data_IF_688057876930
#
_entry.id   IF_688057876930
#
_cell.length_a   1.000
_cell.length_b   1.000
_cell.length_c   1.000
_cell.angle_alpha   90.00
_cell.angle_beta   90.00
_cell.angle_gamma   90.00
#
_symmetry.space_group_name_H-M   'P 1'
#
loop_
_entity.id
_entity.type
_entity.pdbx_description
1 polymer ?
#
# COMPACT_ATOMS: atom_id res chain seq x y z
N UNK A 1 59.56 21.36 8.71
CA UNK A 1 59.75 20.03 9.42
C UNK A 1 57.54 19.81 9.51
N UNK A 2 56.61 19.30 8.73
CA UNK A 2 55.68 19.86 8.39
C UNK A 2 54.96 18.41 8.80
N UNK A 3 54.45 17.60 10.07
CA UNK A 3 54.23 16.85 10.93
C UNK A 3 52.72 16.88 9.99
N UNK A 4 52.66 15.77 9.48
CA UNK A 4 51.40 15.10 8.90
C UNK A 4 50.68 14.12 9.59
N UNK A 5 49.55 14.53 10.43
CA UNK A 5 48.74 13.79 11.10
C UNK A 5 47.58 12.60 10.07
N UNK A 6 48.28 11.72 10.52
CA UNK A 6 47.50 10.61 9.73
C UNK A 6 46.06 10.30 10.40
N UNK A 7 44.72 10.05 9.87
CA UNK A 7 43.86 10.12 10.98
C UNK A 7 43.46 8.76 10.12
N UNK A 8 43.30 7.71 10.48
CA UNK A 8 43.02 6.29 10.67
C UNK A 8 41.61 6.34 10.81
N UNK A 9 40.74 6.61 10.03
CA UNK A 9 39.18 6.06 9.89
C UNK A 9 39.20 4.69 10.11
N UNK A 10 38.45 4.07 11.26
CA UNK A 10 38.16 2.84 11.58
C UNK A 10 36.21 2.74 11.26
N UNK A 11 36.65 1.96 10.31
CA UNK A 11 35.10 1.32 10.29
C UNK A 11 34.94 0.45 10.64
N UNK A 12 33.79 0.89 11.75
CA UNK A 12 32.99 -0.56 12.57
C UNK A 12 32.23 -1.07 11.89
N UNK A 13 32.57 -1.97 10.92
CA UNK A 13 31.70 -3.35 10.56
C UNK A 13 30.37 -3.74 11.77
N UNK A 14 29.22 -3.08 11.74
CA UNK A 14 28.52 -4.02 12.52
C UNK A 14 27.50 -4.74 12.26
N UNK A 15 28.15 -5.63 11.67
CA UNK A 15 27.89 -7.02 11.11
C UNK A 15 26.83 -7.40 12.72
N UNK A 16 25.87 -7.28 12.31
CA UNK A 16 24.31 -7.79 13.39
C UNK A 16 24.11 -8.80 12.68
N UNK A 17 24.28 -10.00 12.87
CA UNK A 17 24.01 -11.42 12.66
C UNK A 17 22.11 -11.09 13.14
N UNK A 18 21.27 -11.05 12.37
CA UNK A 18 19.54 -11.14 12.76
C UNK A 18 19.66 -12.70 13.05
N UNK A 19 19.84 -13.18 14.31
CA UNK A 19 18.86 -13.92 14.96
C UNK A 19 17.64 -13.80 14.93
N UNK A 20 17.06 -14.94 13.69
CA UNK A 20 15.76 -15.46 13.56
C UNK A 20 15.63 -15.90 14.73
N UNK A 21 15.00 -15.26 16.12
CA UNK A 21 14.41 -15.79 17.31
C UNK A 21 13.05 -15.50 16.75
N UNK A 22 12.11 -17.03 16.78
CA UNK A 22 10.87 -16.96 16.55
C UNK A 22 9.72 -16.45 17.25
N UNK A 23 9.12 -15.37 16.35
CA UNK A 23 8.74 -14.73 16.72
C UNK A 23 7.48 -15.52 18.00
N UNK A 24 7.89 -14.99 18.99
CA UNK A 24 6.68 -15.64 19.99
C UNK A 24 5.60 -14.31 20.39
N UNK A 25 4.35 -14.83 20.59
CA UNK A 25 3.80 -13.98 20.59
C UNK A 25 3.77 -13.11 21.69
N UNK A 26 3.96 -14.04 23.12
CA UNK A 26 4.16 -13.75 24.26
C UNK A 26 4.42 -12.19 24.10
N UNK A 27 5.80 -11.67 23.35
CA UNK A 27 6.29 -10.80 23.59
C UNK A 27 5.41 -9.76 23.06
N UNK A 28 4.21 -9.52 22.48
CA UNK A 28 3.67 -8.61 21.73
C UNK A 28 2.69 -8.37 23.04
N UNK A 29 2.34 -9.30 23.77
CA UNK A 29 1.21 -9.10 24.64
C UNK A 29 1.16 -7.60 25.21
N UNK A 30 1.98 -7.18 25.75
CA UNK A 30 2.51 -5.89 26.81
C UNK A 30 1.87 -4.43 25.39
N UNK A 31 2.12 -4.30 24.31
CA UNK A 31 1.76 -3.74 23.13
C UNK A 31 0.34 -3.86 23.17
N UNK A 32 -0.04 -5.31 22.91
CA UNK A 32 -1.58 -5.33 22.51
C UNK A 32 -2.63 -6.22 23.30
N UNK A 33 -2.39 -5.43 24.65
CA UNK A 33 -3.30 -6.21 25.58
C UNK A 33 -4.43 -6.85 25.34
N UNK A 34 -5.41 -6.44 24.46
CA UNK A 34 -7.29 -7.26 24.07
C UNK A 34 -7.10 -8.04 23.08
N UNK A 35 -5.45 -8.18 22.55
CA UNK A 35 -5.65 -8.96 21.06
C UNK A 35 -5.63 -10.61 22.13
N UNK A 36 -6.17 -11.13 21.15
CA UNK A 36 -6.41 -12.59 21.71
C UNK A 36 -5.13 -13.27 21.01
N UNK A 37 -4.16 -13.67 20.46
CA UNK A 37 -3.55 -14.19 20.02
C UNK A 37 -3.25 -15.74 19.81
N UNK A 38 -4.52 -16.79 20.71
CA UNK A 38 -4.65 -17.95 20.07
C UNK A 38 -5.99 -17.84 19.49
N UNK A 39 -6.44 -17.21 18.95
CA UNK A 39 -7.47 -16.83 17.91
C UNK A 39 -6.63 -16.47 16.29
N UNK A 40 -6.32 -16.94 15.37
CA UNK A 40 -5.27 -16.97 14.40
C UNK A 40 -5.32 -17.56 13.46
N UNK A 41 -5.03 -17.15 12.25
CA UNK A 41 -5.44 -17.81 10.80
C UNK A 41 -3.48 -17.53 10.55
N UNK A 42 -2.24 -17.44 11.13
CA UNK A 42 -0.65 -16.75 11.38
C UNK A 42 -0.69 -18.60 11.77
N UNK A 43 -0.14 -19.13 10.75
CA UNK A 43 -0.09 -20.76 11.25
C UNK A 43 1.79 -20.59 11.71
N UNK A 44 2.72 -19.82 11.12
CA UNK A 44 3.98 -19.89 11.89
C UNK A 44 4.26 -18.22 11.84
N UNK A 45 4.11 -17.50 13.39
CA UNK A 45 4.60 -16.76 13.58
C UNK A 45 6.13 -16.03 13.46
N UNK A 46 7.17 -16.85 12.64
CA UNK A 46 8.08 -15.90 12.14
C UNK A 46 7.69 -15.62 10.76
N UNK A 47 6.68 -15.06 10.55
CA UNK A 47 6.78 -14.64 9.02
C UNK A 47 6.11 -13.26 9.50
N UNK A 48 5.96 -12.85 10.77
CA UNK A 48 5.24 -11.50 11.18
C UNK A 48 6.66 -11.07 11.66
N UNK A 49 6.93 -9.86 10.73
CA UNK A 49 8.57 -9.35 11.10
C UNK A 49 7.89 -7.70 11.87
N UNK A 50 9.08 -7.19 12.53
CA UNK A 50 8.89 -5.55 13.18
C UNK A 50 9.28 -5.19 11.81
N UNK A 51 8.44 -3.87 11.53
CA UNK A 51 8.82 -3.48 9.97
C UNK A 51 9.62 -1.85 10.80
N UNK A 52 10.21 -1.91 12.14
CA UNK A 52 11.11 -1.00 12.77
C UNK A 52 10.21 0.00 13.61
N UNK A 53 9.59 0.81 13.19
CA UNK A 53 8.29 1.44 14.02
C UNK A 53 7.33 0.62 15.09
N UNK A 54 7.59 1.09 16.03
CA UNK A 54 6.57 0.37 17.21
C UNK A 54 4.67 0.63 16.63
N UNK A 55 3.84 0.34 17.24
CA UNK A 55 2.14 0.87 17.11
C UNK A 55 2.38 2.02 17.21
N UNK A 56 1.86 2.46 16.14
CA UNK A 56 1.36 3.79 15.96
C UNK A 56 2.77 4.83 15.60
N UNK A 57 3.50 4.00 15.70
CA UNK A 57 4.86 4.86 15.12
C UNK A 57 4.98 5.78 13.77
N UNK A 58 4.73 5.26 12.71
CA UNK A 58 3.64 5.69 11.63
C UNK A 58 2.01 6.06 11.80
N UNK A 59 2.09 7.41 12.13
CA UNK A 59 0.71 7.59 12.93
C UNK A 59 -0.36 7.76 11.28
N UNK A 60 -1.56 7.15 11.56
CA UNK A 60 -2.59 6.77 10.58
C UNK A 60 -3.10 7.93 11.09
N UNK A 61 -3.48 8.59 9.78
CA UNK A 61 -4.59 9.76 9.73
C UNK A 61 -5.86 9.34 10.02
N UNK A 62 -6.54 9.66 11.62
CA UNK A 62 -7.99 9.64 11.48
C UNK A 62 -8.75 11.02 11.58
N UNK A 63 -8.55 12.06 10.89
CA UNK A 63 -8.85 13.15 10.63
C UNK A 63 -8.34 13.80 9.60
N UNK A 64 -9.00 13.55 8.55
CA UNK A 64 -8.35 14.14 6.99
C UNK A 64 -9.11 15.71 7.18
N UNK A 65 -8.71 16.32 6.41
CA UNK A 65 -9.22 17.62 5.13
C UNK A 65 -8.81 17.53 3.92
N UNK A 66 -9.40 18.09 2.95
CA UNK A 66 -9.59 18.29 1.68
C UNK A 66 -9.35 19.85 1.19
N UNK A 67 -9.09 19.87 -0.07
CA UNK A 67 -9.40 21.13 -0.74
C UNK A 67 -9.40 20.87 -2.32
N UNK A 68 -10.27 21.47 -2.60
CA UNK A 68 -10.10 22.09 -3.93
C UNK A 68 -9.49 21.44 -4.72
N UNK A 69 -9.75 20.68 -5.93
CA UNK A 69 -8.74 20.67 -6.99
C UNK A 69 -7.85 21.54 -7.69
N UNK A 70 -8.56 22.21 -7.93
CA UNK A 70 -8.55 23.33 -8.29
C UNK A 70 -7.46 24.38 -7.53
N UNK A 71 -7.31 24.51 -6.83
CA UNK A 71 -6.81 24.91 -5.44
C UNK A 71 -4.85 24.18 -4.92
N UNK A 72 -5.41 23.14 -5.41
CA UNK A 72 -4.03 22.43 -5.25
C UNK A 72 -2.77 22.64 -6.12
N UNK A 73 -2.00 23.24 -5.02
CA UNK A 73 -0.51 23.89 -6.09
C UNK A 73 1.66 23.34 -5.92
N UNK A 74 0.98 21.98 -4.93
CA UNK A 74 1.71 21.57 -4.16
C UNK A 74 2.70 19.96 -4.98
N UNK A 75 1.04 19.93 -6.08
CA UNK A 75 1.44 18.49 -6.55
C UNK A 75 1.90 18.05 -7.95
N UNK A 76 2.81 17.72 -8.50
CA UNK A 76 3.22 17.44 -9.88
C UNK A 76 2.28 16.67 -10.69
N UNK A 77 2.46 17.09 -12.25
CA UNK A 77 0.85 16.32 -12.76
C UNK A 77 1.76 14.76 -12.84
N UNK A 78 2.65 14.47 -12.61
CA UNK A 78 2.92 12.85 -12.69
C UNK A 78 2.64 12.38 -10.97
N UNK A 79 2.00 13.37 -10.47
CA UNK A 79 2.33 12.79 -8.80
C UNK A 79 1.02 11.55 -8.98
N UNK A 80 1.22 10.57 -8.21
CA UNK A 80 0.49 8.80 -7.92
C UNK A 80 -0.43 9.89 -6.83
N UNK A 81 -1.63 10.02 -7.17
CA UNK A 81 -2.58 9.86 -6.37
C UNK A 81 -3.56 8.86 -6.17
N UNK A 82 -4.34 7.98 -4.94
CA UNK A 82 -5.04 6.74 -4.60
C UNK A 82 -6.97 7.91 -5.16
N UNK A 83 -7.53 7.63 -6.18
CA UNK A 83 -8.48 8.12 -5.99
C UNK A 83 -10.00 6.87 -5.64
N UNK A 84 -10.70 7.56 -5.16
CA UNK A 84 -12.03 7.10 -4.50
C UNK A 84 -13.56 8.06 -4.96
N UNK A 85 -14.42 7.40 -5.91
CA UNK A 85 -15.29 7.68 -6.79
C UNK A 85 -16.71 6.80 -6.07
N UNK A 86 -17.61 7.70 -5.36
CA UNK A 86 -18.51 7.30 -4.66
C UNK A 86 -20.01 7.73 -4.95
N UNK A 87 -20.54 6.83 -5.40
CA UNK A 87 -21.91 7.79 -6.10
C UNK A 87 -22.59 8.68 -5.25
N UNK A 88 -22.97 9.96 -5.51
CA UNK A 88 -23.29 10.95 -4.45
C UNK A 88 -22.67 11.87 -4.31
N UNK A 89 -21.44 11.37 -4.03
CA UNK A 89 -20.00 12.21 -3.35
C UNK A 89 -19.43 13.10 -4.79
N UNK A 90 -18.69 14.33 -4.14
CA UNK A 90 -17.41 14.50 -4.98
C UNK A 90 -16.38 14.01 -4.93
N UNK A 91 -15.92 13.34 -6.08
CA UNK A 91 -14.89 12.70 -6.34
C UNK A 91 -13.41 12.84 -5.16
N UNK A 92 -12.86 12.13 -4.60
CA UNK A 92 -11.94 12.58 -3.51
C UNK A 92 -10.65 11.96 -4.15
N UNK A 93 -9.48 12.61 -3.77
CA UNK A 93 -8.09 11.95 -3.83
C UNK A 93 -7.13 12.01 -3.02
N UNK A 94 -6.38 11.12 -2.78
CA UNK A 94 -5.44 11.10 -1.39
C UNK A 94 -3.99 10.28 -2.23
N UNK A 95 -2.98 11.84 -1.74
CA UNK A 95 -1.81 11.74 -2.83
C UNK A 95 -0.94 10.35 -2.01
N UNK A 96 -0.46 10.23 -2.66
CA UNK A 96 0.56 8.88 -1.97
C UNK A 96 2.01 9.81 -1.55
N UNK A 97 2.38 10.83 -1.66
CA UNK A 97 3.17 11.83 -0.50
C UNK A 97 2.79 12.00 0.51
N UNK A 98 1.62 12.12 0.86
CA UNK A 98 1.25 11.36 2.24
C UNK A 98 1.00 10.25 2.94
N UNK A 99 0.54 9.50 2.20
CA UNK A 99 0.52 8.03 2.28
C UNK A 99 1.60 7.20 2.78
N UNK A 100 2.61 7.80 1.99
CA UNK A 100 3.77 6.90 1.86
C UNK A 100 4.56 6.77 3.65
N UNK A 101 3.95 8.14 4.61
CA UNK A 101 4.49 8.77 5.70
C UNK A 101 3.19 8.32 6.50
N UNK A 102 2.03 7.99 6.67
CA UNK A 102 1.18 7.59 7.16
C UNK A 102 0.24 6.51 7.14
N UNK A 103 0.64 5.77 5.78
CA UNK A 103 0.04 4.37 5.19
C UNK A 103 -1.26 4.64 5.55
N UNK A 104 -2.24 4.71 5.96
CA UNK A 104 -3.55 4.85 6.01
C UNK A 104 -4.46 6.39 6.43
N UNK A 105 -4.85 6.16 5.74
CA UNK A 105 -6.52 7.55 5.74
C UNK A 105 -7.54 6.63 6.66
N UNK A 106 -8.13 7.44 7.53
CA UNK A 106 -9.46 6.94 8.00
C UNK A 106 -10.44 8.11 7.51
N UNK A 107 -11.51 7.89 6.64
CA UNK A 107 -12.25 8.91 6.02
C UNK A 107 -13.33 8.39 6.16
N UNK A 108 -14.96 9.35 6.12
CA UNK A 108 -15.91 9.26 5.66
C UNK A 108 -16.35 9.80 4.10
N UNK A 109 -16.71 8.95 3.21
CA UNK A 109 -17.53 9.86 1.89
C UNK A 109 -18.78 9.34 1.69
N UNK A 110 -19.56 10.34 1.43
CA UNK A 110 -21.27 10.31 1.67
C UNK A 110 -21.51 9.50 2.28
N UNK A 111 -21.34 9.35 3.56
CA UNK A 111 -21.78 8.14 4.67
C UNK A 111 -21.33 7.34 5.19
N UNK A 112 -20.39 6.56 4.22
CA UNK A 112 -19.91 5.69 3.97
C UNK A 112 -18.36 5.82 4.29
N UNK A 113 -17.86 5.11 5.70
CA UNK A 113 -17.04 5.06 6.58
C UNK A 113 -15.97 4.29 5.46
N UNK A 114 -14.32 4.96 5.55
CA UNK A 114 -13.59 3.80 4.35
C UNK A 114 -11.98 4.06 4.85
N UNK A 115 -11.54 3.05 4.70
CA UNK A 115 -9.94 3.28 5.35
C UNK A 115 -9.58 3.26 3.70
N UNK A 116 -8.78 4.32 3.20
CA UNK A 116 -7.60 4.23 2.17
C UNK A 116 -6.03 3.95 2.26
N UNK A 117 -5.59 3.07 2.32
CA UNK A 117 -4.38 2.26 2.74
C UNK A 117 -3.59 2.43 1.67
N UNK A 118 -1.99 2.74 1.82
CA UNK A 118 -0.65 2.41 0.99
C UNK A 118 0.13 1.51 1.94
N UNK A 119 0.96 0.42 1.07
CA UNK A 119 1.54 -0.44 1.67
C UNK A 119 2.96 -0.03 0.54
N UNK A 120 3.85 0.62 0.76
CA UNK A 120 4.93 1.11 -0.05
C UNK A 120 5.90 -0.05 -0.30
N UNK A 121 6.06 -0.99 0.67
CA UNK A 121 6.35 -2.09 0.31
C UNK A 121 6.16 -3.20 -0.52
N UNK A 122 4.92 -3.09 -1.30
CA UNK A 122 3.78 -3.78 -2.00
C UNK A 122 3.66 -3.28 -2.55
N UNK A 123 3.73 -2.10 -3.09
CA UNK A 123 3.21 -0.76 -4.00
C UNK A 123 1.71 -0.96 -3.68
N UNK A 124 1.15 -1.49 -2.80
CA UNK A 124 -0.56 -1.42 -2.61
C UNK A 124 -1.14 -0.73 -1.97
N UNK A 125 -2.04 -0.03 -2.94
CA UNK A 125 -2.91 1.06 -2.37
C UNK A 125 -4.57 0.39 -2.87
N UNK A 126 -4.96 0.58 -1.61
CA UNK A 126 -6.52 -0.43 -1.20
C UNK A 126 -7.46 0.56 -0.62
N UNK A 127 -8.53 0.41 -0.83
CA UNK A 127 -9.49 0.88 0.13
C UNK A 127 -10.69 0.32 0.47
N UNK A 128 -10.57 0.41 1.78
CA UNK A 128 -11.39 -0.68 2.22
C UNK A 128 -12.75 0.03 2.91
N UNK A 129 -14.25 -0.74 2.95
CA UNK A 129 -15.33 -0.02 3.49
C UNK A 129 -14.89 -0.51 5.18
N UNK A 130 -15.11 0.32 6.09
CA UNK A 130 -14.55 0.03 7.50
C UNK A 130 -16.00 -0.38 8.14
N UNK A 131 -17.14 -1.28 7.78
CA UNK A 131 -18.18 -1.68 8.87
C UNK A 131 -18.20 -2.78 8.70
N UNK A 132 -18.17 -3.11 9.97
CA UNK A 132 -17.71 -4.66 10.33
C UNK A 132 -19.28 -5.06 10.99
N UNK A 133 -19.81 -6.24 10.82
CA UNK A 133 -20.98 -6.36 11.98
C UNK A 133 -21.50 -5.51 12.37
N UNK A 134 -21.98 -4.33 11.90
CA UNK A 134 -22.68 -3.21 12.25
C UNK A 134 -21.93 -1.75 13.04
N UNK A 135 -20.49 -2.50 13.29
CA UNK A 135 -19.65 -1.65 14.11
C UNK A 135 -18.83 -0.75 12.72
N UNK A 136 -18.11 0.37 13.47
CA UNK A 136 -17.23 0.97 12.19
C UNK A 136 -15.68 1.22 13.04
N UNK A 137 -14.89 0.43 12.34
CA UNK A 137 -13.54 0.18 13.08
C UNK A 137 -12.79 1.27 11.82
N UNK A 138 -12.17 1.62 13.31
CA UNK A 138 -10.71 2.73 12.70
C UNK A 138 -9.05 2.06 12.65
N UNK A 139 -8.28 1.75 11.64
CA UNK A 139 -7.17 1.66 11.47
C UNK A 139 -6.11 2.20 11.81
N UNK A 140 -5.53 1.43 12.31
CA UNK A 140 -4.05 2.24 13.08
C UNK A 140 -2.72 1.40 12.41
N UNK A 141 -1.65 1.63 12.34
CA UNK A 141 -0.46 0.78 11.65
C UNK A 141 0.30 -0.41 12.86
N UNK A 142 0.42 -1.15 12.76
CA UNK A 142 0.96 -1.85 13.62
C UNK A 142 2.30 -1.84 14.10
N UNK A 143 3.27 -1.40 12.80
CA UNK A 143 4.53 -1.58 12.77
C UNK A 143 4.84 -3.22 12.65
N UNK A 144 4.12 -4.02 12.29
CA UNK A 144 4.25 -5.20 11.76
C UNK A 144 4.56 -5.23 10.33
N UNK A 145 4.89 -6.55 9.97
CA UNK A 145 5.14 -6.65 8.35
C UNK A 145 4.77 -8.28 8.37
N UNK A 146 4.05 -9.08 7.39
CA UNK A 146 4.08 -10.36 7.03
C UNK A 146 4.14 -10.30 5.66
N UNK A 147 4.70 -11.32 5.40
CA UNK A 147 5.51 -11.30 3.74
C UNK A 147 5.56 -9.77 3.27
N UNK A 148 6.31 -9.13 3.66
CA UNK A 148 6.84 -7.55 3.39
C UNK A 148 5.38 -6.64 2.88
N UNK A 149 4.43 -7.37 3.61
CA UNK A 149 2.73 -6.32 3.56
C UNK A 149 2.64 -5.97 4.93
N UNK A 150 1.63 -4.94 4.73
CA UNK A 150 1.66 -3.66 5.54
C UNK A 150 0.78 -5.03 7.17
N UNK A 151 0.47 -4.89 8.16
CA UNK A 151 -0.24 -5.46 8.67
C UNK A 151 -1.05 -4.35 9.72
N UNK A 152 -2.28 -3.95 9.28
CA UNK A 152 -2.85 -3.16 10.09
C UNK A 152 -3.18 -3.91 11.29
N UNK A 153 -4.06 -2.68 12.21
CA UNK A 153 -5.09 -2.92 13.10
C UNK A 153 -6.32 -2.55 13.25
N UNK A 154 -7.27 -3.00 13.65
CA UNK A 154 -8.27 -1.46 14.43
C UNK A 154 -8.32 -2.04 16.15
N UNK A 155 -8.56 -0.39 16.29
CA UNK A 155 -8.20 0.18 17.68
C UNK A 155 -9.19 -0.44 18.43
N UNK A 156 -10.69 -0.79 18.22
CA UNK A 156 -12.15 -1.14 19.03
C UNK A 156 -11.17 -2.56 19.71
N UNK A 157 -10.96 -3.82 18.72
CA UNK A 157 -10.59 -4.88 19.12
C UNK A 157 -8.94 -5.33 19.28
N UNK A 158 -8.20 -4.27 18.84
CA UNK A 158 -6.91 -4.83 18.65
C UNK A 158 -6.52 -5.81 17.74
N UNK A 159 -7.80 -6.51 16.79
CA UNK A 159 -7.09 -7.45 15.60
C UNK A 159 -6.17 -6.50 14.71
N UNK A 160 -5.93 -8.15 14.05
CA UNK A 160 -4.73 -7.71 13.50
C UNK A 160 -5.32 -7.94 11.75
N UNK A 161 -4.79 -7.11 10.62
CA UNK A 161 -5.46 -7.28 9.13
C UNK A 161 -4.38 -7.27 8.15
N UNK A 162 -4.47 -8.57 7.44
CA UNK A 162 -3.35 -8.23 6.55
C UNK A 162 -3.89 -7.25 5.26
N UNK A 163 -3.32 -6.16 5.27
CA UNK A 163 -3.30 -4.81 4.10
C UNK A 163 -3.79 -5.45 2.67
N UNK A 164 -2.64 -6.08 2.30
CA UNK A 164 -2.94 -6.84 0.64
C UNK A 164 -4.67 -7.62 0.76
N UNK A 165 -5.16 -8.30 1.47
CA UNK A 165 -6.23 -9.13 1.59
C UNK A 165 -6.95 -8.34 1.89
N UNK A 166 -7.45 -7.64 2.93
CA UNK A 166 -8.26 -6.89 3.81
C UNK A 166 -8.61 -8.25 4.90
N UNK A 167 -7.97 -8.76 5.38
CA UNK A 167 -8.39 -10.54 6.24
C UNK A 167 -8.07 -9.80 7.63
N UNK A 168 -8.50 -10.41 8.22
CA UNK A 168 -8.28 -10.14 10.02
C UNK A 168 -7.30 -11.33 10.02
N UNK A 169 -6.48 -11.33 10.57
CA UNK A 169 -5.54 -12.82 10.62
C UNK A 169 -5.06 -12.78 12.08
N UNK A 170 -5.32 -12.17 13.15
CA UNK A 170 -4.95 -12.13 14.76
C UNK A 170 -6.14 -11.39 15.19
N UNK A 171 -6.41 -11.93 15.93
CA UNK A 171 -7.81 -11.41 17.49
C UNK A 171 -8.86 -11.72 17.34
N UNK A 172 -9.97 -10.99 17.75
CA UNK A 172 -11.32 -11.09 18.12
C UNK A 172 -12.11 -11.28 16.26
N UNK A 173 -11.53 -10.39 15.45
CA UNK A 173 -12.05 -10.87 14.27
C UNK A 173 -11.34 -11.23 13.25
N UNK A 174 -10.22 -12.35 13.61
CA UNK A 174 -10.00 -13.33 12.95
C UNK A 174 -10.71 -14.22 11.68
N UNK A 175 -10.11 -13.91 10.53
CA UNK A 175 -10.88 -14.53 9.35
C UNK A 175 -12.26 -13.64 8.89
N UNK A 176 -12.60 -12.93 9.61
CA UNK A 176 -13.19 -11.64 8.66
C UNK A 176 -12.64 -10.55 7.58
N UNK A 177 -13.77 -10.57 6.44
CA UNK A 177 -13.08 -9.66 5.45
C UNK A 177 -13.47 -8.65 5.17
N UNK A 178 -13.07 -7.72 4.91
CA UNK A 178 -13.09 -6.20 4.82
C UNK A 178 -13.78 -5.72 3.04
N UNK A 179 -14.49 -5.21 3.07
CA UNK A 179 -15.19 -4.92 1.95
C UNK A 179 -14.30 -4.21 1.26
N UNK A 180 -13.47 -4.67 -0.14
CA UNK A 180 -12.63 -3.51 -0.67
C UNK A 180 -13.35 -2.93 -1.43
N UNK A 181 -13.27 -1.45 -1.78
CA UNK A 181 -14.18 -0.46 -3.00
C UNK A 181 -13.42 -0.03 -4.10
N UNK A 182 -13.88 0.40 -5.20
CA UNK A 182 -13.42 0.18 -6.71
C UNK A 182 -12.21 1.29 -6.24
N UNK A 183 -10.95 1.46 -6.42
CA UNK A 183 -10.43 2.68 -6.24
C UNK A 183 -9.11 2.54 -7.18
N UNK A 184 -8.69 3.34 -7.45
CA UNK A 184 -7.55 3.07 -8.23
C UNK A 184 -6.34 3.74 -8.21
N UNK A 185 -5.10 3.81 -8.18
CA UNK A 185 -3.98 4.92 -8.35
C UNK A 185 -3.52 5.16 -9.73
N UNK A 186 -4.16 6.63 -9.92
CA UNK A 186 -3.44 7.73 -11.14
C UNK A 186 -2.77 8.53 -10.97
N UNK A 187 -2.30 9.45 -11.68
CA UNK A 187 -1.63 10.59 -12.07
C UNK A 187 -2.26 11.87 -11.44
N UNK A 188 -1.94 13.01 -10.68
CA UNK A 188 -2.52 14.04 -10.43
C UNK A 188 -3.41 14.72 -11.83
N UNK A 189 -2.15 14.61 -12.81
CA UNK A 189 -2.75 15.19 -13.30
C UNK A 189 -4.62 14.20 -14.47
N UNK A 190 -4.46 13.10 -14.81
CA UNK A 190 -5.82 12.39 -14.92
C UNK A 190 -6.84 12.79 -13.65
N UNK A 191 -6.46 12.61 -12.71
CA UNK A 191 -7.45 13.28 -11.65
C UNK A 191 -8.67 14.85 -11.83
N UNK A 192 -7.08 15.22 -11.90
CA UNK A 192 -7.47 16.76 -12.00
C UNK A 192 -8.40 17.00 -13.86
N UNK A 193 -8.13 16.41 -14.18
CA UNK A 193 -9.05 16.54 -15.97
C UNK A 193 -10.18 15.80 -16.01
N UNK A 194 -10.55 14.58 -15.36
CA UNK A 194 -11.60 14.33 -14.86
C UNK A 194 -12.56 14.28 -13.82
N UNK A 195 -11.92 15.21 -12.84
CA UNK A 195 -12.67 15.71 -11.98
C UNK A 195 -12.43 17.26 -11.48
N UNK A 196 -12.44 18.06 -12.39
CA UNK A 196 -12.32 19.59 -11.90
C UNK A 196 -12.84 19.98 -10.98
N UNK A 197 -14.12 19.46 -10.33
CA UNK A 197 -14.77 20.39 -9.12
C UNK A 197 -14.60 19.33 -8.13
N UNK A 198 -13.50 18.05 -8.27
CA UNK A 198 -12.92 16.83 -7.23
C UNK A 198 -12.18 17.89 -5.84
N UNK A 199 -12.22 16.90 -5.04
CA UNK A 199 -11.52 17.39 -3.89
C UNK A 199 -9.95 16.26 -4.05
N UNK A 200 -8.96 16.69 -3.26
CA UNK A 200 -7.46 16.28 -2.54
C UNK A 200 -7.55 16.04 -1.27
N UNK A 201 -6.78 15.65 -0.81
CA UNK A 201 -6.27 15.68 0.70
C UNK A 201 -5.65 16.77 0.56
N UNK A 202 -6.06 17.42 1.38
CA UNK A 202 -5.05 18.43 1.98
C UNK A 202 -3.60 17.78 3.06
N UNK A 203 -2.18 18.86 2.78
CA UNK A 203 -1.50 18.41 3.36
C UNK A 203 -1.63 18.01 5.05
N UNK A 204 -1.06 16.96 5.18
CA UNK A 204 -1.50 16.59 7.00
C UNK A 204 -0.71 17.69 8.14
N UNK A 205 -0.66 17.66 8.97
CA UNK A 205 -0.21 18.89 9.78
C UNK A 205 0.92 18.01 11.01
N UNK A 206 1.30 17.05 10.21
CA UNK A 206 2.71 16.48 10.70
C UNK A 206 3.77 17.09 10.19
N UNK A 207 4.98 16.47 11.25
CA UNK A 207 6.24 17.26 10.47
C UNK A 207 6.74 16.36 10.06
N UNK A 208 6.39 15.77 8.52
CA UNK A 208 7.15 15.01 7.47
C UNK A 208 7.57 15.90 6.46
N UNK A 209 8.57 15.00 5.68
CA UNK A 209 8.78 15.76 4.58
C UNK A 209 7.96 15.46 3.34
N UNK A 210 7.08 15.48 3.42
CA UNK A 210 6.09 15.39 1.95
C UNK A 210 6.49 15.46 0.50
N UNK A 211 6.41 14.98 -0.70
CA UNK A 211 6.83 14.50 -1.75
C UNK A 211 8.30 14.06 -1.60
N UNK A 212 8.83 13.83 -0.50
CA UNK A 212 10.03 13.02 -0.57
C UNK A 212 9.75 11.56 -0.15
N UNK A 213 10.54 10.64 -1.00
CA UNK A 213 10.22 9.35 -0.86
C UNK A 213 11.46 8.63 -0.02
N UNK A 214 10.73 8.09 0.98
CA UNK A 214 12.24 7.52 1.78
C UNK A 214 12.42 5.70 1.65
N UNK A 215 12.10 5.31 0.24
CA UNK A 215 12.28 4.38 -0.31
C UNK A 215 12.90 4.20 -1.79
N UNK A 216 14.22 5.46 -1.31
CA UNK A 216 14.36 5.39 -3.42
C UNK A 216 14.83 4.06 -3.83
N UNK A 217 14.41 4.06 -5.08
CA UNK A 217 15.50 2.89 -5.99
C UNK A 217 14.51 1.63 -4.88
N UNK A 218 13.47 1.90 -4.13
CA UNK A 218 12.97 -0.17 -4.25
C UNK A 218 12.78 -0.75 -4.95
N UNK A 219 11.35 -0.02 -5.75
CA UNK A 219 10.78 -0.41 -6.75
C UNK A 219 11.89 -0.85 -8.08
N UNK A 220 13.07 -0.87 -7.80
CA UNK A 220 13.89 -1.32 -8.28
C UNK A 220 15.11 -2.27 -7.94
N UNK A 221 14.99 -2.62 -6.86
CA UNK A 221 15.71 -3.69 -6.37
C UNK A 221 15.40 -4.82 -7.06
N UNK A 222 16.45 -5.88 -6.11
CA UNK A 222 16.37 -7.02 -7.11
C UNK A 222 15.89 -8.34 -6.22
N UNK A 223 15.33 -8.01 -4.63
CA UNK A 223 14.38 -8.47 -4.07
C UNK A 223 13.63 -7.82 -2.48
N UNK A 224 12.38 -8.13 -2.61
CA UNK A 224 11.93 -7.50 -1.44
C UNK A 224 12.16 -7.23 -0.08
N UNK A 225 12.34 -6.35 0.31
CA UNK A 225 12.45 -6.11 1.81
C UNK A 225 11.73 -6.64 2.76
N UNK A 226 12.60 -7.53 3.58
CA UNK A 226 11.50 -8.41 4.74
C UNK A 226 11.14 -9.64 4.15
N UNK A 227 11.22 -9.98 3.26
CA UNK A 227 10.66 -10.84 2.48
C UNK A 227 11.32 -12.49 1.76
N UNK A 228 10.91 -13.49 2.44
CA UNK A 228 11.54 -14.37 2.72
C UNK A 228 10.38 -15.95 1.56
N UNK A 229 9.42 -15.05 1.39
CA UNK A 229 8.88 -16.49 0.89
C UNK A 229 9.14 -16.85 -0.43
N UNK A 230 8.31 -17.40 -0.86
CA UNK A 230 8.56 -17.70 -2.56
C UNK A 230 8.84 -16.77 -3.62
N UNK A 231 9.54 -16.70 -4.73
CA UNK A 231 9.75 -15.73 -5.65
C UNK A 231 8.34 -16.10 -6.94
N UNK A 232 7.74 -14.97 -7.96
CA UNK A 232 7.10 -15.35 -8.50
C UNK A 232 7.43 -16.44 -9.37
N UNK A 233 6.56 -17.24 -9.64
CA UNK A 233 6.48 -17.75 -10.84
C UNK A 233 7.23 -17.61 -12.57
N UNK A 234 7.32 -17.90 -13.46
CA UNK A 234 7.52 -17.81 -14.75
C UNK A 234 8.47 -16.36 -14.72
N UNK A 235 9.80 -16.70 -14.47
CA UNK A 235 10.63 -15.65 -14.09
C UNK A 235 10.45 -14.44 -13.85
N UNK A 236 8.97 -13.80 -13.38
CA UNK A 236 8.53 -12.32 -13.54
C UNK A 236 9.19 -11.96 -11.98
N UNK A 237 9.90 -10.85 -12.57
CA UNK A 237 10.66 -9.50 -11.62
C UNK A 237 9.72 -9.75 -10.58
N UNK A 238 10.30 -10.14 -9.15
CA UNK A 238 9.58 -9.94 -7.87
C UNK A 238 8.90 -8.64 -7.43
N UNK A 239 9.48 -7.53 -8.14
CA UNK A 239 8.91 -5.60 -7.98
C UNK A 239 8.89 -5.59 -9.29
N UNK A 240 8.17 -6.30 -10.53
CA UNK A 240 6.92 -6.25 -11.15
C UNK A 240 5.88 -5.87 -10.59
N UNK A 241 5.52 -4.89 -11.19
CA UNK A 241 4.14 -4.40 -10.92
C UNK A 241 3.08 -5.02 -11.84
N UNK A 242 1.75 -5.87 -11.11
CA UNK A 242 0.47 -6.08 -11.82
C UNK A 242 -0.75 -5.58 -11.41
N UNK A 243 -1.63 -5.76 -11.81
CA UNK A 243 -2.88 -5.04 -11.56
C UNK A 243 -3.31 -6.55 -11.23
N UNK A 244 -3.91 -6.63 -9.90
CA UNK A 244 -4.66 -8.03 -9.41
C UNK A 244 -6.13 -7.47 -9.37
N UNK A 245 -6.86 -8.55 -9.74
CA UNK A 245 -8.39 -8.14 -9.75
C UNK A 245 -8.73 -9.81 -9.23
N UNK A 246 -9.31 -9.83 -7.74
CA UNK A 246 -10.18 -10.94 -6.96
C UNK A 246 -8.35 -11.60 -7.22
N UNK A 247 -8.17 -12.61 -7.77
CA UNK A 247 -7.59 -14.20 -7.78
C UNK A 247 -6.62 -13.61 -9.00
N UNK A 248 -6.42 -12.82 -9.68
CA UNK A 248 -6.23 -13.21 -11.19
C UNK A 248 -4.93 -11.74 -10.66
N UNK A 249 -3.84 -11.64 -11.57
CA UNK A 249 -3.05 -10.92 -11.64
C UNK A 249 -2.50 -10.53 -13.30
N UNK A 250 -2.45 -9.66 -13.96
CA UNK A 250 -1.72 -9.09 -15.43
C UNK A 250 -0.48 -8.20 -15.13
N UNK A 251 0.31 -8.74 -15.51
CA UNK A 251 1.49 -7.38 -15.24
C UNK A 251 1.33 -6.35 -16.19
N UNK A 252 2.75 -5.29 -15.60
CA UNK A 252 2.26 -4.05 -16.19
C UNK A 252 3.45 -3.96 -17.77
N UNK A 253 4.29 -4.92 -17.73
CA UNK A 253 4.72 -4.96 -19.29
C UNK A 253 3.73 -5.27 -20.47
N UNK A 254 2.52 -6.51 -20.19
CA UNK A 254 1.68 -6.43 -20.70
C UNK A 254 0.89 -5.51 -21.01
N UNK A 255 0.63 -5.02 -20.03
CA UNK A 255 -0.43 -3.92 -19.92
C UNK A 255 0.29 -2.80 -21.06
N UNK A 256 1.45 -2.19 -21.06
CA UNK A 256 2.45 -1.18 -21.11
C UNK A 256 2.30 -1.87 -23.14
N UNK A 257 2.21 -2.83 -23.28
CA UNK A 257 2.75 -3.25 -24.77
C UNK A 257 1.05 -2.97 -25.53
N UNK A 258 -0.13 -3.64 -24.86
CA UNK A 258 -1.21 -4.05 -25.28
C UNK A 258 -2.11 -2.52 -24.99
N UNK A 259 -2.21 -1.66 -24.01
CA UNK A 259 -2.75 -0.67 -23.63
C UNK A 259 -4.15 -1.03 -23.29
N UNK A 260 -4.92 -1.98 -23.91
CA UNK A 260 -6.01 -2.13 -23.48
C UNK A 260 -6.10 -3.78 -23.68
N UNK A 261 -6.58 -4.55 -22.36
CA UNK A 261 -6.78 -6.02 -22.52
C UNK A 261 -7.96 -6.15 -21.69
N UNK A 262 -8.69 -6.75 -23.25
CA UNK A 262 -10.07 -7.13 -22.60
C UNK A 262 -10.14 -8.55 -22.56
N UNK A 263 -10.73 -9.29 -21.19
CA UNK A 263 -10.31 -10.73 -20.95
C UNK A 263 -11.07 -10.73 -19.97
N UNK A 264 -11.75 -11.96 -19.67
CA UNK A 264 -12.55 -12.70 -18.40
C UNK A 264 -13.91 -11.69 -18.00
N UNK A 265 -14.40 -11.21 -19.08
CA UNK A 265 -15.77 -10.23 -19.04
C UNK A 265 -15.26 -8.30 -18.47
N UNK A 266 -13.98 -8.59 -18.17
CA UNK A 266 -13.08 -7.31 -17.68
C UNK A 266 -12.54 -6.46 -18.46
N UNK A 267 -12.03 -4.90 -18.24
CA UNK A 267 -11.07 -4.59 -19.10
C UNK A 267 -10.64 -3.82 -18.71
N UNK A 268 -9.34 -3.94 -18.88
CA UNK A 268 -8.21 -3.23 -18.31
C UNK A 268 -7.22 -2.01 -19.27
N UNK A 269 -7.31 -1.43 -18.79
CA UNK A 269 -6.45 0.16 -19.80
C UNK A 269 -5.36 0.50 -19.11
N UNK A 270 -4.68 0.69 -19.63
CA UNK A 270 -3.27 1.27 -19.53
C UNK A 270 -2.90 2.83 -19.53
N UNK A 271 -2.22 3.99 -19.50
CA UNK A 271 -2.28 5.17 -20.08
C UNK A 271 -0.89 5.21 -19.00
N UNK A 272 0.03 6.11 -19.82
CA UNK A 272 1.73 6.80 -19.32
C UNK A 272 1.09 7.82 -18.60
N UNK A 273 2.00 8.34 -17.79
CA UNK A 273 1.57 9.83 -17.19
C UNK A 273 2.13 9.45 -15.86
N UNK A 274 1.82 8.62 -15.15
CA UNK A 274 2.01 8.64 -13.72
C UNK A 274 3.71 8.26 -13.01
N UNK A 275 4.26 9.05 -12.30
CA UNK A 275 5.62 8.57 -11.32
C UNK A 275 5.42 7.21 -10.61
N UNK A 276 6.44 6.91 -10.47
CA UNK A 276 6.67 5.79 -9.28
C UNK A 276 6.55 6.52 -8.11
N UNK A 277 5.80 5.81 -7.09
CA UNK A 277 6.04 6.74 -5.78
C UNK A 277 7.62 6.58 -4.81
N UNK A 278 8.51 4.90 -5.87
CA UNK A 278 9.54 4.38 -5.40
C UNK A 278 10.66 4.02 -5.83
N UNK A 279 10.36 5.24 -6.63
CA UNK A 279 11.95 5.25 -7.30
C UNK A 279 12.47 6.60 -6.67
N UNK A 280 12.51 7.67 -7.50
CA UNK A 280 12.97 8.79 -7.16
C UNK A 280 13.10 9.23 -5.70
N UNK A 281 13.84 10.58 -5.41
CA UNK A 281 14.03 10.82 -3.86
C UNK A 281 12.80 11.88 -4.16
N UNK A 282 12.61 12.21 -4.88
CA UNK A 282 11.49 13.42 -5.36
C UNK A 282 10.05 12.71 -6.18
N UNK A 283 9.10 12.48 -5.15
CA UNK A 283 8.19 11.30 -5.78
C UNK A 283 7.46 11.57 -6.52
N UNK A 284 7.24 13.01 -7.39
CA UNK A 284 6.54 13.49 -8.84
C UNK A 284 7.96 13.55 -10.08
N UNK A 285 9.41 13.02 -9.46
CA UNK A 285 10.44 13.00 -10.80
C UNK A 285 10.83 11.23 -10.86
N UNK A 286 10.02 10.74 -10.05
CA UNK A 286 9.81 9.09 -10.34
C UNK A 286 9.82 8.88 -12.06
N UNK A 287 10.56 7.95 -12.29
CA UNK A 287 10.22 7.12 -13.42
C UNK A 287 8.62 6.97 -14.13
N UNK A 288 8.07 7.52 -15.39
CA UNK A 288 6.62 6.53 -15.67
C UNK A 288 6.52 5.42 -16.01
N UNK A 289 5.55 4.80 -15.00
CA UNK A 289 5.16 3.64 -14.81
C UNK A 289 3.63 3.02 -15.10
N UNK A 290 2.93 4.50 -15.77
CA UNK A 290 1.43 4.61 -16.09
C UNK A 290 0.24 3.95 -14.54
N UNK A 291 -0.78 4.52 -15.12
CA UNK A 291 -2.11 4.15 -14.37
C UNK A 291 -2.71 3.07 -15.29
N UNK A 292 -2.96 2.72 -14.74
CA UNK A 292 -4.29 1.22 -14.91
C UNK A 292 -6.01 1.72 -14.18
N UNK A 293 -6.92 1.45 -15.08
CA UNK A 293 -8.41 1.30 -14.45
C UNK A 293 -8.69 -0.33 -15.20
N UNK A 294 -9.49 -0.14 -14.25
CA UNK A 294 -10.34 -1.85 -14.98
C UNK A 294 -11.80 -1.65 -14.20
N UNK A 295 -12.38 -1.90 -15.53
CA UNK A 295 -13.84 -2.09 -15.63
C UNK A 295 -14.58 -3.20 -15.98
N UNK A 296 -15.74 -3.62 -15.24
CA UNK A 296 -16.43 -4.43 -15.76
C UNK A 296 -17.10 -4.21 -17.41
N UNK A 297 -18.10 -5.13 -17.90
CA UNK A 297 -18.33 -5.08 -19.65
C UNK A 297 -19.73 -4.36 -19.45
N UNK A 298 -20.19 -3.56 -18.21
CA UNK A 298 -20.76 -2.50 -18.09
C UNK A 298 -20.33 -0.92 -18.10
N UNK A 299 -19.38 -1.05 -17.98
CA UNK A 299 -18.21 -0.26 -17.67
C UNK A 299 -18.07 0.53 -16.73
N UNK A 300 -18.90 -0.04 -15.55
CA UNK A 300 -18.82 -0.09 -13.89
C UNK A 300 -17.27 -0.26 -13.65
N UNK A 301 -17.08 0.56 -12.38
CA UNK A 301 -15.42 0.32 -11.72
C UNK A 301 -15.27 -0.76 -11.29
N UNK A 302 -14.28 -1.53 -11.27
CA UNK A 302 -14.34 -2.74 -10.42
C UNK A 302 -13.05 -2.64 -9.30
N UNK A 303 -13.35 -3.07 -8.12
CA UNK A 303 -12.26 -3.22 -6.82
C UNK A 303 -11.00 -3.61 -7.38
N UNK A 304 -9.73 -3.07 -7.81
CA UNK A 304 -9.01 -3.82 -7.67
C UNK A 304 -7.58 -2.91 -7.30
N UNK A 305 -6.85 -3.05 -7.37
CA UNK A 305 -5.06 -2.68 -6.66
C UNK A 305 -3.89 -2.92 -7.48
N UNK A 306 -2.96 -2.24 -7.49
CA UNK A 306 -1.84 -2.24 -8.34
C UNK A 306 -0.64 -2.67 -7.48
N UNK A 307 -0.09 -4.15 -7.24
CA UNK A 307 0.97 -4.39 -6.34
C UNK A 307 2.36 -4.76 -6.90
N UNK A 308 3.14 -5.33 -6.14
CA UNK A 308 4.07 -5.84 -7.31
C UNK A 308 4.19 -7.60 -7.33
N UNK A 309 4.69 -8.18 -7.72
CA UNK A 309 4.32 -9.65 -8.22
C UNK A 309 4.58 -10.36 -7.16
N UNK A 310 5.75 -10.31 -5.97
CA UNK A 310 6.06 -11.07 -5.00
C UNK A 310 4.63 -11.27 -3.93
N UNK A 311 3.83 -9.99 -3.79
CA UNK A 311 2.92 -9.64 -2.99
C UNK A 311 1.64 -10.58 -3.64
N UNK A 312 1.62 -10.69 -4.79
CA UNK A 312 0.65 -11.37 -5.19
C UNK A 312 0.98 -12.55 -5.11
N UNK A 313 1.72 -13.13 -5.36
CA UNK A 313 2.17 -14.79 -5.51
C UNK A 313 1.89 -15.02 -3.73
N UNK A 314 3.01 -14.28 -2.76
CA UNK A 314 2.35 -14.58 -1.30
C UNK A 314 0.87 -14.34 -0.73
N UNK A 315 0.29 -14.07 -1.19
CA UNK A 315 -1.20 -13.93 -0.92
C UNK A 315 -2.27 -14.40 -1.60
N UNK A 316 -1.99 -14.72 -3.11
CA UNK A 316 -3.19 -15.79 -3.58
C UNK A 316 -1.72 -16.71 -4.78
N UNK A 317 -1.29 -18.00 -3.77
CA UNK A 317 -0.32 -18.27 -4.17
C UNK A 317 -0.92 -19.26 -5.33
N UNK A 318 -1.52 -19.69 -5.54
CA UNK A 318 -2.43 -20.10 -6.35
C UNK A 318 -2.97 -19.26 -7.61
N UNK A 319 -3.21 -17.85 -7.19
CA UNK A 319 -3.45 -17.04 -8.72
C UNK A 319 -3.36 -17.25 -9.93
N UNK A 320 -4.33 -17.21 -10.47
CA UNK A 320 -4.08 -17.01 -12.07
C UNK A 320 -3.14 -15.67 -12.86
N UNK A 321 -1.71 -16.54 -13.55
CA UNK A 321 -0.98 -15.15 -14.10
C UNK A 321 -1.39 -15.17 -15.61
N UNK A 322 -2.21 -14.27 -15.72
CA UNK A 322 -2.48 -13.61 -16.96
C UNK A 322 -1.43 -13.09 -17.98
N UNK A 323 -0.74 -14.20 -18.34
CA UNK A 323 0.70 -13.66 -19.28
C UNK A 323 0.15 -13.71 -20.51
N UNK A 324 -0.54 -13.49 -21.67
CA UNK A 324 -1.18 -14.22 -22.78
C UNK A 324 -2.42 -13.82 -22.71
#
# INVERSE_FOLDING_TARGET
>A
MRLKHLIAATAISIGGAMSTANADPSFWKFEWPSTDFENTTVENWGEILSGGPPKDGIPALDEVSFIPAASETRLVDMEPVITVEIDGAEPRTYPIRYLTWHEIANDTVNGIPIAVTFCPLCNSGITFDRRVDGQTLTFGVSGKLRNSDMVMYDRETESWWQQAIGTGIVGELTGVELTQLPTWMESWAEFKARNPEGLVMDEPSWPRQYGRNPYVGYDTSTRPFLYSGELPPHDIPALMRVVRVADKAWTFDRLREEEVITQDGITLSWRAGQASALDQYTIGAGRDVGTVRVRDASGNDLPHDVMFAFAFHAFFPDGDWKLN
#
